data_IF_106184724673
#
_entry.id   IF_106184724673
#
_cell.length_a   1.000
_cell.length_b   1.000
_cell.length_c   1.000
_cell.angle_alpha   90.00
_cell.angle_beta   90.00
_cell.angle_gamma   90.00
#
_symmetry.space_group_name_H-M   'P 1'
#
loop_
_entity.id
_entity.type
_entity.pdbx_description
1 polymer ?
#
# COMPACT_ATOMS: atom_id res chain seq x y z
N UNK A 1 14.55 22.88 -17.86
CA UNK A 1 14.69 21.19 -17.95
C UNK A 1 14.48 20.63 -19.50
N UNK A 2 14.46 19.07 -19.25
CA UNK A 2 13.50 17.91 -20.57
C UNK A 2 12.46 17.56 -19.58
N UNK A 3 11.75 17.22 -20.32
CA UNK A 3 10.67 16.38 -19.42
C UNK A 3 11.04 15.48 -18.47
N UNK A 4 11.95 14.48 -19.62
CA UNK A 4 12.89 12.91 -19.90
C UNK A 4 13.58 13.58 -18.29
N UNK A 5 14.19 14.10 -18.13
CA UNK A 5 14.68 14.53 -16.89
C UNK A 5 13.74 14.92 -15.86
N UNK A 6 12.85 15.41 -16.08
CA UNK A 6 11.70 15.93 -14.92
C UNK A 6 11.21 14.43 -14.31
N UNK A 7 10.73 13.32 -15.28
CA UNK A 7 10.36 12.28 -14.89
C UNK A 7 11.50 11.11 -14.50
N UNK A 8 12.76 11.70 -15.11
CA UNK A 8 13.99 10.57 -14.15
C UNK A 8 14.20 11.16 -12.60
N UNK A 9 13.96 12.25 -12.47
CA UNK A 9 14.25 12.65 -11.00
C UNK A 9 12.49 12.30 -10.24
N UNK A 10 11.95 12.38 -10.77
CA UNK A 10 11.00 11.70 -9.95
C UNK A 10 10.66 10.58 -9.58
N UNK A 11 10.83 9.94 -10.86
CA UNK A 11 11.31 8.14 -10.59
C UNK A 11 12.43 7.86 -9.64
N UNK A 12 13.53 8.45 -10.10
CA UNK A 12 14.52 8.12 -8.80
C UNK A 12 14.12 8.48 -7.20
N UNK A 13 13.04 10.26 -6.99
CA UNK A 13 12.23 10.18 -5.67
C UNK A 13 11.33 8.90 -5.35
N UNK A 14 10.70 8.78 -6.41
CA UNK A 14 10.08 7.19 -5.91
C UNK A 14 10.30 5.75 -5.56
N UNK A 15 11.94 6.24 -6.60
CA UNK A 15 12.76 4.54 -6.10
C UNK A 15 13.24 4.67 -4.88
N UNK A 16 13.22 5.59 -4.13
CA UNK A 16 13.96 5.96 -2.80
C UNK A 16 12.60 6.07 -1.96
N UNK A 17 11.59 6.54 -1.83
CA UNK A 17 10.71 6.68 -1.02
C UNK A 17 9.77 5.28 -1.03
N UNK A 18 9.82 4.38 -1.80
CA UNK A 18 9.64 2.86 -1.73
C UNK A 18 10.40 1.66 -0.91
N UNK A 19 11.77 2.30 -1.10
CA UNK A 19 12.96 1.82 0.13
C UNK A 19 12.62 1.83 0.83
N UNK A 20 12.46 2.97 1.56
CA UNK A 20 12.22 2.97 3.19
C UNK A 20 11.03 2.48 3.78
N UNK A 21 12.24 1.67 5.22
CA UNK A 21 11.41 0.76 5.68
C UNK A 21 10.66 1.98 7.10
N UNK A 22 9.87 2.17 7.07
CA UNK A 22 9.15 3.28 8.05
C UNK A 22 8.15 2.69 8.65
N UNK A 23 7.92 3.39 10.28
CA UNK A 23 7.55 3.24 11.40
C UNK A 23 6.30 2.76 10.92
N UNK A 24 5.04 2.04 11.66
CA UNK A 24 3.45 1.92 11.68
C UNK A 24 3.28 3.33 12.25
N UNK A 25 3.70 4.28 12.60
CA UNK A 25 3.24 5.26 12.57
C UNK A 25 3.38 6.55 11.59
N UNK A 26 4.50 6.32 11.09
CA UNK A 26 4.85 7.18 9.79
C UNK A 26 4.30 6.40 7.94
N UNK A 27 3.72 5.23 8.63
CA UNK A 27 3.21 4.55 7.08
C UNK A 27 2.52 5.48 6.37
N UNK A 28 1.41 6.10 6.86
CA UNK A 28 0.51 6.28 6.58
C UNK A 28 0.75 7.67 5.62
N UNK A 29 2.09 8.61 6.29
CA UNK A 29 2.82 9.82 5.50
C UNK A 29 3.46 9.53 4.24
N UNK A 30 3.55 8.39 4.45
CA UNK A 30 5.12 7.53 3.25
C UNK A 30 4.17 7.03 2.46
N UNK A 31 2.61 6.53 2.42
CA UNK A 31 1.77 6.00 1.44
C UNK A 31 1.40 7.74 0.30
N UNK A 32 0.94 8.55 1.46
CA UNK A 32 0.39 9.80 0.94
C UNK A 32 1.69 10.02 -0.55
N UNK A 33 3.10 10.68 0.91
CA UNK A 33 4.11 10.38 -0.61
C UNK A 33 5.03 9.74 -1.96
N UNK A 34 4.25 8.36 -1.42
CA UNK A 34 3.89 7.93 -2.60
C UNK A 34 3.39 7.98 -3.62
N UNK A 35 1.88 8.28 -3.12
CA UNK A 35 0.70 8.57 -3.96
C UNK A 35 0.97 9.58 -4.75
N UNK A 36 1.68 10.92 -4.25
CA UNK A 36 1.79 12.27 -5.03
C UNK A 36 2.64 12.21 -6.16
N UNK A 37 3.77 11.64 -5.65
CA UNK A 37 5.28 11.09 -6.49
C UNK A 37 4.24 10.35 -7.69
N UNK A 38 3.35 9.06 -7.74
CA UNK A 38 3.05 8.72 -9.18
C UNK A 38 1.69 9.87 -9.71
N UNK A 39 1.25 10.32 -8.78
CA UNK A 39 0.25 11.34 -9.44
C UNK A 39 0.93 12.42 -10.70
N UNK A 40 1.96 13.18 -9.79
CA UNK A 40 3.14 14.20 -10.70
C UNK A 40 3.38 13.07 -11.80
N UNK A 41 4.29 12.24 -11.69
CA UNK A 41 4.54 11.37 -12.77
C UNK A 41 3.64 11.28 -13.47
N UNK A 42 2.66 10.94 -13.66
CA UNK A 42 1.43 10.55 -14.20
C UNK A 42 1.10 11.73 -15.14
N UNK A 43 1.14 13.02 -14.62
CA UNK A 43 0.50 13.69 -15.48
C UNK A 43 1.59 14.72 -16.05
N UNK A 44 3.10 14.22 -15.87
CA UNK A 44 4.07 14.70 -16.59
C UNK A 44 4.19 13.90 -17.77
N UNK A 45 3.53 12.54 -17.87
CA UNK A 45 3.88 11.50 -19.12
C UNK A 45 2.65 12.05 -20.12
N UNK A 46 1.57 12.32 -19.38
CA UNK A 46 0.00 12.53 -20.24
C UNK A 46 0.49 13.60 -21.09
N UNK A 47 0.71 14.74 -20.43
CA UNK A 47 0.86 16.16 -20.96
C UNK A 47 1.53 16.68 -21.23
N UNK A 48 2.73 16.02 -21.28
CA UNK A 48 4.48 17.36 -21.83
C UNK A 48 5.38 15.88 -22.61
N UNK A 49 5.27 14.23 -22.32
CA UNK A 49 6.04 13.08 -22.85
C UNK A 49 5.68 13.01 -25.12
N UNK A 50 6.89 14.01 -25.43
CA UNK A 50 6.28 13.74 -26.74
C UNK A 50 7.84 13.38 -27.56
N UNK A 51 8.18 13.06 -28.34
CA UNK A 51 8.85 12.50 -29.58
C UNK A 51 9.13 13.66 -30.52
N UNK A 52 10.58 14.00 -31.17
CA UNK A 52 11.75 13.37 -30.85
C UNK A 52 12.74 13.59 -29.79
N UNK A 53 13.41 12.16 -29.24
CA UNK A 53 14.29 12.35 -27.91
C UNK A 53 15.40 12.22 -28.45
N UNK A 54 16.75 12.67 -27.66
CA UNK A 54 18.19 12.76 -27.45
C UNK A 54 18.61 11.32 -28.07
N UNK A 55 19.69 11.49 -27.85
CA UNK A 55 20.49 10.04 -26.86
C UNK A 55 20.83 9.93 -25.86
N UNK A 56 21.32 11.08 -25.29
CA UNK A 56 21.02 11.03 -23.68
C UNK A 56 19.49 11.28 -22.66
N UNK A 57 18.51 11.47 -23.52
CA UNK A 57 17.27 11.59 -22.72
C UNK A 57 16.79 9.86 -23.42
N UNK A 58 16.86 9.13 -24.24
CA UNK A 58 16.84 7.29 -24.48
C UNK A 58 17.72 7.22 -23.63
N UNK A 59 18.59 7.16 -22.82
CA UNK A 59 20.03 6.36 -22.05
C UNK A 59 18.73 6.88 -20.53
N UNK A 60 18.54 8.16 -20.20
CA UNK A 60 17.90 8.42 -19.24
C UNK A 60 16.56 7.37 -18.98
N UNK A 61 15.88 7.46 -20.33
CA UNK A 61 14.46 6.19 -20.41
C UNK A 61 14.88 5.18 -20.38
N UNK A 62 15.81 4.51 -20.25
CA UNK A 62 16.77 3.04 -20.51
C UNK A 62 16.52 3.13 -18.73
N UNK A 63 17.23 4.08 -18.00
CA UNK A 63 17.26 4.16 -16.32
C UNK A 63 16.11 3.71 -15.44
N UNK A 64 15.10 4.59 -16.05
CA UNK A 64 13.93 4.68 -15.40
C UNK A 64 12.63 3.26 -15.68
N UNK A 65 13.31 2.74 -17.10
CA UNK A 65 12.61 1.62 -16.52
C UNK A 65 13.08 0.37 -16.15
N UNK A 66 14.46 0.47 -15.64
CA UNK A 66 15.38 -0.63 -14.83
C UNK A 66 14.55 0.08 -12.95
N UNK A 67 14.65 1.23 -13.03
CA UNK A 67 14.20 1.84 -11.49
C UNK A 67 12.94 1.42 -11.45
N UNK A 68 11.75 1.18 -12.65
CA UNK A 68 11.01 1.16 -12.45
C UNK A 68 10.01 -0.44 -12.02
N UNK A 69 10.90 -1.81 -12.36
CA UNK A 69 11.03 -2.98 -12.11
C UNK A 69 11.33 -2.74 -10.58
N UNK A 70 12.21 -2.54 -10.04
CA UNK A 70 11.97 -2.39 -8.15
C UNK A 70 10.89 -1.61 -7.70
N UNK A 71 10.48 -0.60 -8.49
CA UNK A 71 9.97 0.26 -7.74
C UNK A 71 7.92 -0.88 -7.79
N UNK A 72 7.74 -1.14 -9.03
CA UNK A 72 6.51 -2.11 -9.09
C UNK A 72 6.42 -3.09 -7.88
N UNK A 73 7.95 -3.73 -7.61
CA UNK A 73 8.18 -5.03 -6.97
C UNK A 73 7.80 -4.12 -5.38
N UNK A 74 8.24 -2.88 -5.42
CA UNK A 74 8.45 -2.73 -3.42
C UNK A 74 6.74 -2.30 -3.53
N UNK A 75 6.06 -1.74 -4.45
CA UNK A 75 4.70 -1.24 -4.62
C UNK A 75 3.94 -2.36 -4.15
N UNK A 76 3.95 -3.80 -4.68
CA UNK A 76 3.26 -4.77 -4.66
C UNK A 76 3.42 -5.07 -3.08
N UNK A 77 4.39 -5.32 -2.31
CA UNK A 77 5.05 -5.71 -0.96
C UNK A 77 4.47 -4.63 0.01
N UNK A 78 3.97 -3.41 -0.51
CA UNK A 78 3.80 -2.39 0.58
C UNK A 78 1.74 -2.73 0.30
N UNK A 79 1.86 -3.30 -0.94
CA UNK A 79 0.06 -3.08 -0.54
C UNK A 79 -0.33 -4.71 0.12
N UNK A 80 0.92 -5.72 -0.05
CA UNK A 80 0.49 -7.05 0.27
C UNK A 80 0.97 -6.91 1.89
N UNK A 81 1.41 -5.78 2.57
CA UNK A 81 1.30 -5.61 3.83
C UNK A 81 0.22 -4.84 4.65
N UNK A 82 -0.32 -4.25 3.77
CA UNK A 82 -1.44 -3.20 3.84
C UNK A 82 -2.73 -4.27 3.96
N UNK A 83 -2.71 -5.07 3.15
CA UNK A 83 -3.78 -6.52 3.09
C UNK A 83 -3.83 -6.95 4.37
N UNK A 84 -2.38 -7.58 4.57
CA UNK A 84 -2.57 -8.35 6.01
C UNK A 84 -2.93 -7.59 7.13
N UNK A 85 -2.66 -6.01 7.09
CA UNK A 85 -2.84 -5.34 8.51
C UNK A 85 -4.66 -5.48 8.70
N UNK A 86 -5.19 -5.02 7.40
CA UNK A 86 -6.84 -4.98 7.17
C UNK A 86 -7.10 -6.47 7.65
N UNK A 87 -6.77 -7.47 7.46
CA UNK A 87 -6.89 -8.64 7.66
C UNK A 87 -6.84 -9.28 9.25
N UNK A 88 -5.95 -8.52 9.53
CA UNK A 88 -5.37 -8.52 11.54
C UNK A 88 -6.79 -7.94 12.35
N UNK A 89 -7.09 -6.90 11.70
CA UNK A 89 -8.34 -5.70 12.07
C UNK A 89 -9.34 -6.63 12.53
N UNK A 90 -10.14 -7.13 11.16
CA UNK A 90 -11.17 -7.68 11.53
C UNK A 90 -10.96 -8.90 12.09
N UNK A 91 -10.12 -9.76 11.66
CA UNK A 91 -9.34 -10.72 12.76
C UNK A 91 -10.12 -10.47 14.71
N UNK A 92 -9.18 -9.19 14.93
CA UNK A 92 -9.37 -8.98 16.32
C UNK A 92 -10.74 -8.71 16.42
N UNK A 93 -11.22 -7.84 15.91
CA UNK A 93 -12.68 -7.51 15.96
C UNK A 93 -13.27 -8.54 16.47
N UNK A 94 -13.42 -9.66 15.49
CA UNK A 94 -14.66 -10.64 15.09
C UNK A 94 -13.71 -11.44 16.85
N UNK A 95 -12.56 -11.07 17.26
CA UNK A 95 -12.61 -12.10 18.75
C UNK A 95 -12.97 -11.34 19.61
N UNK A 96 -12.73 -9.85 19.68
CA UNK A 96 -13.02 -9.09 20.99
C UNK A 96 -14.92 -9.44 20.94
N UNK A 97 -15.53 -9.59 19.64
CA UNK A 97 -16.83 -9.38 19.71
C UNK A 97 -17.35 -10.94 20.21
N UNK A 98 -16.84 -11.87 20.18
CA UNK A 98 -16.70 -13.23 20.88
C UNK A 98 -16.68 -12.92 22.78
N UNK A 99 -15.66 -12.85 23.07
CA UNK A 99 -15.17 -12.40 24.44
C UNK A 99 -16.45 -11.41 24.95
N UNK A 100 -17.14 -10.40 24.17
CA UNK A 100 -18.01 -9.33 24.60
C UNK A 100 -19.94 -10.33 24.47
N UNK A 101 -19.29 -11.08 24.26
CA UNK A 101 -21.17 -11.61 24.41
C UNK A 101 -20.50 -13.14 24.64
N UNK A 102 -20.08 -13.69 25.90
CA UNK A 102 -20.35 -15.12 25.93
C UNK A 102 -21.23 -15.63 26.17
N UNK A 103 -22.52 -15.19 26.26
CA UNK A 103 -23.39 -15.63 27.43
C UNK A 103 -24.68 -15.55 25.38
N UNK A 104 -24.62 -14.92 24.29
CA UNK A 104 -25.17 -14.88 23.14
C UNK A 104 -26.09 -16.54 22.44
N UNK A 105 -24.83 -17.70 23.12
CA UNK A 105 -25.03 -18.88 22.62
C UNK A 105 -25.64 -19.49 23.26
N UNK A 106 -26.18 -18.74 24.44
CA UNK A 106 -27.12 -19.78 25.76
C UNK A 106 -28.43 -19.75 24.93
N UNK A 107 -28.77 -20.47 23.82
CA UNK A 107 -29.89 -21.32 23.77
C UNK A 107 -30.54 -22.00 24.87
N UNK A 108 -31.70 -21.48 25.40
CA UNK A 108 -32.53 -21.97 26.18
C UNK A 108 -33.17 -23.27 26.40
N UNK A 109 -32.09 -24.22 26.85
CA UNK A 109 -32.27 -25.57 26.45
C UNK A 109 -31.98 -25.85 28.36
N UNK A 110 -32.12 -24.58 29.41
CA UNK A 110 -31.53 -24.97 30.60
C UNK A 110 -32.98 -25.65 31.50
N UNK A 111 -33.47 -26.52 30.92
CA UNK A 111 -34.24 -27.14 31.74
C UNK A 111 -33.72 -27.93 32.74
N UNK A 112 -33.56 -27.34 34.20
CA UNK A 112 -33.60 -28.38 35.23
C UNK A 112 -34.49 -29.30 36.02
N UNK A 113 -34.77 -30.06 35.63
CA UNK A 113 -35.70 -30.80 36.37
C UNK A 113 -35.34 -31.11 37.50
N UNK A 114 -35.50 -30.46 38.71
CA UNK A 114 -35.31 -30.65 40.02
C UNK A 114 -36.76 -31.71 40.37
N UNK A 115 -36.74 -32.99 40.14
CA UNK A 115 -37.92 -34.35 41.00
C UNK A 115 -36.41 -34.99 41.30
N UNK A 116 -36.28 -34.75 42.88
CA UNK A 116 -36.22 -35.83 43.73
C UNK A 116 -36.85 -35.32 45.15
N UNK A 117 -37.62 -36.16 44.99
CA UNK A 117 -38.79 -36.88 46.70
C UNK A 117 -38.08 -35.91 47.93
#
# INVERSE_FOLDING_TARGET
>A
MSVIQELYQITEALYREVQKQESKDNREEQIERINKLLEDRQNLLDMRLQPPFNEEENKLGQQMVQLNQVIDSQLQKIFADIKMDIKELKVKRAKSTLYSNPYESLSMDGMFFDKRN
#
